data_IF_483640356771
#
_entry.id   IF_483640356771
#
_cell.length_a   1.000
_cell.length_b   1.000
_cell.length_c   1.000
_cell.angle_alpha   90.00
_cell.angle_beta   90.00
_cell.angle_gamma   90.00
#
_symmetry.space_group_name_H-M   'P 1'
#
loop_
_entity.id
_entity.type
_entity.pdbx_description
1 polymer ?
#
# COMPACT_ATOMS: atom_id res chain seq x y z
N UNK A 1 -20.04 21.18 -56.76
CA UNK A 1 -19.18 21.85 -57.38
C UNK A 1 -18.71 23.26 -56.87
N UNK A 2 -17.77 23.40 -56.88
CA UNK A 2 -16.70 24.61 -56.45
C UNK A 2 -15.15 24.78 -56.70
N UNK A 3 -14.91 25.62 -57.79
CA UNK A 3 -13.65 25.89 -58.49
C UNK A 3 -13.05 26.59 -57.38
N UNK A 4 -12.03 26.29 -57.07
CA UNK A 4 -10.73 26.77 -55.73
C UNK A 4 -9.67 27.22 -56.64
N UNK A 5 -8.90 28.16 -56.29
CA UNK A 5 -7.50 28.49 -56.95
C UNK A 5 -6.08 27.70 -55.74
N UNK A 6 -5.42 27.23 -57.10
CA UNK A 6 -4.16 27.01 -56.10
C UNK A 6 -3.48 27.35 -55.32
N UNK A 7 -4.13 27.98 -54.64
CA UNK A 7 -3.52 29.15 -53.44
C UNK A 7 -4.55 28.99 -52.49
N UNK A 8 -5.75 28.42 -52.85
CA UNK A 8 -6.65 28.36 -51.59
C UNK A 8 -6.78 26.74 -51.75
N UNK A 9 -6.29 25.93 -52.30
CA UNK A 9 -5.93 24.14 -52.42
C UNK A 9 -4.80 24.18 -51.11
N UNK A 10 -3.46 24.90 -51.75
CA UNK A 10 -2.61 24.63 -50.70
C UNK A 10 -2.89 24.92 -49.43
N UNK A 11 -3.68 26.23 -49.27
CA UNK A 11 -3.73 26.75 -47.94
C UNK A 11 -4.56 25.37 -46.88
N UNK A 12 -5.71 24.76 -47.76
CA UNK A 12 -6.64 23.88 -47.59
C UNK A 12 -5.59 22.54 -47.09
N UNK A 13 -5.01 22.22 -48.02
CA UNK A 13 -3.68 20.73 -47.75
C UNK A 13 -2.89 21.31 -46.44
N UNK A 14 -2.49 22.55 -46.76
CA UNK A 14 -1.42 22.64 -45.63
C UNK A 14 -0.05 22.30 -46.13
N UNK A 15 0.01 22.69 -47.62
CA UNK A 15 1.42 22.69 -48.18
C UNK A 15 1.65 23.50 -48.73
N UNK A 16 3.26 24.14 -49.08
CA UNK A 16 3.59 25.18 -49.52
C UNK A 16 2.77 25.12 -50.85
N UNK A 17 2.70 26.24 -51.73
CA UNK A 17 2.32 26.31 -52.85
C UNK A 17 3.45 25.71 -54.23
N UNK A 18 4.52 26.43 -53.89
CA UNK A 18 5.29 25.75 -54.62
C UNK A 18 5.64 24.35 -55.07
N UNK A 19 5.25 23.46 -53.90
CA UNK A 19 5.46 22.03 -53.88
C UNK A 19 4.08 21.67 -54.28
N UNK A 20 2.69 22.35 -54.58
CA UNK A 20 1.84 22.53 -54.96
C UNK A 20 2.11 22.01 -56.40
N UNK A 21 2.35 23.09 -56.92
CA UNK A 21 2.65 23.91 -57.93
C UNK A 21 3.66 22.41 -58.89
N UNK A 22 4.86 22.30 -58.32
CA UNK A 22 5.18 20.89 -58.66
C UNK A 22 4.53 19.55 -58.76
N UNK A 23 3.37 19.11 -57.81
CA UNK A 23 2.70 18.09 -57.92
C UNK A 23 1.70 17.72 -58.75
N UNK A 24 1.23 19.16 -59.06
CA UNK A 24 0.11 19.26 -60.11
C UNK A 24 1.12 19.39 -61.64
N UNK A 25 2.48 19.53 -61.75
CA UNK A 25 3.31 19.60 -62.70
C UNK A 25 3.25 18.32 -63.33
N UNK A 26 3.85 17.45 -62.47
CA UNK A 26 4.01 15.85 -62.50
C UNK A 26 2.95 15.57 -62.66
N UNK A 27 1.39 15.69 -62.51
CA UNK A 27 0.72 14.85 -62.58
C UNK A 27 -0.17 15.50 -64.07
N UNK A 28 0.70 16.19 -64.43
CA UNK A 28 0.11 16.48 -65.90
C UNK A 28 -1.44 17.89 -66.32
N UNK A 29 -1.53 18.42 -64.98
CA UNK A 29 -2.28 19.61 -65.03
C UNK A 29 -1.76 20.93 -65.26
N UNK A 30 -2.62 21.76 -66.38
CA UNK A 30 -2.11 22.99 -66.78
C UNK A 30 -2.25 24.02 -65.73
N UNK A 31 -2.62 24.12 -64.45
CA UNK A 31 -2.61 25.11 -63.63
C UNK A 31 -1.30 25.60 -63.24
N UNK A 32 -0.34 26.70 -63.57
CA UNK A 32 1.05 26.76 -63.57
C UNK A 32 1.33 28.02 -62.71
N UNK A 33 -0.10 29.14 -62.29
CA UNK A 33 0.13 30.10 -61.64
C UNK A 33 -0.70 29.88 -60.34
N UNK A 34 -0.41 30.84 -59.05
CA UNK A 34 -1.00 31.02 -57.51
C UNK A 34 -2.65 31.21 -57.83
N UNK A 35 -2.88 31.70 -58.87
CA UNK A 35 -4.32 32.39 -58.70
C UNK A 35 -5.31 31.28 -60.10
N UNK A 36 -4.49 30.29 -60.47
CA UNK A 36 -5.54 29.38 -61.58
C UNK A 36 -6.56 28.76 -60.74
N UNK A 37 -7.81 28.60 -61.23
CA UNK A 37 -8.31 28.22 -61.16
C UNK A 37 -8.21 26.03 -61.26
N UNK A 38 -8.84 25.52 -60.32
CA UNK A 38 -8.85 24.23 -60.08
C UNK A 38 -10.21 23.43 -60.37
N UNK A 39 -10.87 22.97 -61.37
CA UNK A 39 -11.70 21.91 -61.55
C UNK A 39 -11.35 20.77 -60.55
N UNK A 40 -13.01 19.86 -60.45
CA UNK A 40 -13.16 18.90 -59.71
C UNK A 40 -12.12 17.61 -60.44
N UNK A 41 -12.52 17.58 -62.06
CA UNK A 41 -11.15 16.20 -62.16
C UNK A 41 -10.14 16.53 -62.27
N UNK A 42 -9.95 17.89 -62.04
CA UNK A 42 -8.24 18.15 -62.08
C UNK A 42 -7.28 17.85 -60.38
N UNK A 43 -8.72 17.63 -59.22
CA UNK A 43 -8.42 17.40 -57.96
C UNK A 43 -8.77 15.92 -57.96
N UNK A 44 -9.21 14.74 -58.77
CA UNK A 44 -9.64 13.58 -59.04
C UNK A 44 -8.18 13.32 -59.85
N UNK A 45 -7.83 14.13 -60.96
CA UNK A 45 -6.37 13.07 -61.16
C UNK A 45 -5.03 13.50 -60.48
N UNK A 46 -4.66 14.49 -59.75
CA UNK A 46 -3.52 15.41 -58.78
C UNK A 46 -3.58 13.74 -57.47
N UNK A 47 -4.92 13.71 -56.80
CA UNK A 47 -5.26 12.38 -55.96
C UNK A 47 -4.92 11.62 -56.46
N UNK A 48 -5.41 11.25 -57.72
CA UNK A 48 -4.81 9.45 -58.48
C UNK A 48 -3.36 9.98 -58.14
N UNK A 49 -2.83 10.53 -58.88
CA UNK A 49 -0.95 10.50 -59.08
C UNK A 49 -0.65 10.54 -57.76
N UNK A 50 -1.00 11.63 -56.45
CA UNK A 50 -0.68 11.63 -55.06
C UNK A 50 -0.69 9.78 -54.25
N UNK A 51 -1.75 9.39 -54.86
CA UNK A 51 -1.96 8.09 -54.23
C UNK A 51 -1.00 7.27 -54.38
N UNK A 52 -0.86 7.19 -56.33
CA UNK A 52 0.18 6.09 -56.47
C UNK A 52 1.41 6.69 -56.58
N UNK A 53 2.07 7.94 -56.54
CA UNK A 53 3.53 7.87 -55.56
C UNK A 53 3.50 7.96 -54.21
N UNK A 54 2.61 7.69 -53.31
CA UNK A 54 2.34 7.05 -52.05
C UNK A 54 2.00 5.36 -52.25
N UNK A 55 2.16 4.48 -52.85
CA UNK A 55 1.66 3.53 -53.30
C UNK A 55 0.33 2.77 -53.03
N UNK A 56 -0.58 3.69 -52.81
CA UNK A 56 -1.76 3.31 -51.89
C UNK A 56 -3.29 2.93 -53.63
N UNK A 57 -2.86 3.11 -54.69
CA UNK A 57 -3.85 2.97 -55.21
C UNK A 57 -3.19 1.67 -56.34
N UNK A 58 -1.89 1.03 -55.54
CA UNK A 58 -1.11 -0.04 -56.64
C UNK A 58 -1.83 -1.20 -56.15
N UNK A 59 -3.03 -1.84 -56.63
CA UNK A 59 -3.26 -2.85 -56.54
C UNK A 59 -3.12 -4.11 -57.61
N UNK A 60 -1.73 -3.75 -58.13
CA UNK A 60 -0.94 -4.48 -59.18
C UNK A 60 0.50 -4.59 -58.33
N UNK A 61 1.05 -3.90 -57.74
CA UNK A 61 2.31 -4.06 -57.05
C UNK A 61 2.75 -5.24 -56.39
N UNK A 62 2.28 -5.97 -56.87
CA UNK A 62 2.35 -7.75 -56.46
C UNK A 62 3.64 -8.65 -56.04
N UNK A 63 4.89 -8.00 -55.40
CA UNK A 63 6.16 -7.85 -55.38
C UNK A 63 6.69 -7.69 -54.06
N UNK A 64 7.51 -6.57 -53.98
CA UNK A 64 7.70 -5.63 -53.75
C UNK A 64 7.49 -5.50 -52.45
N UNK A 65 5.80 -4.91 -52.26
CA UNK A 65 5.63 -3.92 -51.11
C UNK A 65 4.86 -5.42 -50.09
N UNK A 66 5.51 -6.70 -50.68
CA UNK A 66 4.82 -8.00 -49.69
C UNK A 66 6.16 -8.02 -48.87
N UNK A 67 7.76 -8.09 -48.91
CA UNK A 67 8.15 -8.15 -47.87
C UNK A 67 9.22 -6.80 -48.02
N UNK A 68 8.95 -6.43 -46.49
CA UNK A 68 9.93 -5.14 -46.09
C UNK A 68 11.22 -5.91 -45.67
N UNK A 69 12.37 -5.64 -45.46
CA UNK A 69 13.69 -5.77 -44.85
C UNK A 69 14.24 -5.15 -44.29
N UNK A 70 13.95 -5.00 -43.34
CA UNK A 70 14.81 -4.05 -42.00
C UNK A 70 16.28 -4.48 -41.93
N UNK A 71 17.23 -3.54 -41.92
CA UNK A 71 18.32 -3.77 -42.08
C UNK A 71 19.08 -2.64 -40.75
N UNK A 72 19.27 -3.82 -39.33
CA UNK A 72 19.84 -2.96 -38.59
C UNK A 72 21.18 -3.09 -38.23
N UNK A 73 22.39 -2.20 -38.63
CA UNK A 73 23.53 -1.87 -38.04
C UNK A 73 23.42 -2.10 -36.89
N UNK A 74 24.48 -2.67 -35.88
CA UNK A 74 25.31 -2.23 -34.80
C UNK A 74 26.79 -2.79 -34.63
N UNK A 75 27.35 -1.53 -34.44
CA UNK A 75 28.89 -1.32 -34.14
C UNK A 75 29.20 -1.62 -32.40
N UNK A 76 29.87 -2.97 -32.47
CA UNK A 76 30.36 -3.05 -30.99
C UNK A 76 32.06 -3.30 -31.15
N UNK A 77 33.08 -2.29 -30.34
CA UNK A 77 34.12 -2.39 -30.36
C UNK A 77 34.48 -3.59 -29.11
N UNK A 78 35.53 -4.37 -29.45
CA UNK A 78 36.01 -5.29 -29.12
C UNK A 78 37.50 -5.50 -28.53
N UNK A 79 37.67 -4.69 -27.33
CA UNK A 79 39.14 -4.55 -27.07
C UNK A 79 39.81 -5.99 -26.75
N UNK A 80 40.75 -6.21 -27.28
CA UNK A 80 42.34 -7.06 -27.48
C UNK A 80 42.79 -7.23 -26.41
N UNK A 81 42.54 -8.27 -25.06
CA UNK A 81 43.32 -7.86 -24.49
C UNK A 81 44.56 -8.46 -25.20
N UNK A 82 46.27 -7.86 -24.27
CA UNK A 82 47.12 -7.66 -24.69
C UNK A 82 48.15 -8.37 -23.51
N UNK A 83 49.44 -8.72 -23.85
CA UNK A 83 50.44 -9.06 -22.49
C UNK A 83 50.76 -7.50 -22.06
N UNK A 84 51.26 -7.72 -20.63
CA UNK A 84 51.69 -6.59 -20.31
C UNK A 84 52.75 -5.86 -20.81
N UNK A 85 52.49 -4.27 -21.32
CA UNK A 85 53.45 -3.91 -22.05
C UNK A 85 53.17 -3.84 -23.79
N UNK A 86 52.25 -3.93 -23.67
CA UNK A 86 51.57 -3.73 -25.56
C UNK A 86 50.23 -3.22 -25.44
N UNK A 87 50.05 -2.19 -26.69
CA UNK A 87 49.05 -1.43 -26.42
C UNK A 87 47.81 -2.22 -27.04
N UNK A 88 46.80 -2.02 -26.25
CA UNK A 88 45.34 -2.45 -26.65
C UNK A 88 44.74 -2.24 -27.70
N UNK A 89 44.78 -2.96 -28.57
CA UNK A 89 44.14 -3.15 -29.86
C UNK A 89 42.67 -3.24 -29.81
N UNK A 90 41.94 -2.12 -30.17
CA UNK A 90 40.44 -2.22 -30.06
C UNK A 90 39.71 -2.52 -31.67
N UNK A 91 39.04 -3.54 -31.74
CA UNK A 91 38.66 -3.93 -33.11
C UNK A 91 37.30 -3.58 -33.08
N UNK A 92 36.71 -2.76 -34.16
CA UNK A 92 35.31 -2.58 -34.10
C UNK A 92 34.20 -3.67 -34.98
N UNK A 93 33.57 -4.09 -33.90
CA UNK A 93 32.85 -5.27 -35.11
C UNK A 93 31.71 -4.92 -35.65
N UNK A 94 31.41 -4.69 -36.46
CA UNK A 94 29.60 -4.37 -37.17
C UNK A 94 29.07 -5.68 -37.57
N UNK A 95 28.17 -5.90 -36.64
CA UNK A 95 26.89 -6.67 -36.28
C UNK A 95 25.51 -6.24 -37.62
N UNK A 96 25.74 -6.76 -38.70
CA UNK A 96 24.45 -6.48 -39.36
C UNK A 96 23.36 -7.94 -39.35
N UNK A 97 22.28 -7.07 -38.19
CA UNK A 97 21.25 -7.86 -38.64
C UNK A 97 20.10 -7.19 -40.02
N UNK A 98 19.29 -8.66 -40.61
CA UNK A 98 18.15 -8.31 -41.32
C UNK A 98 17.01 -9.31 -40.23
N UNK A 99 16.23 -8.37 -40.28
CA UNK A 99 14.44 -8.88 -40.10
C UNK A 99 13.60 -8.71 -41.32
N UNK A 100 13.44 -9.87 -41.94
CA UNK A 100 12.13 -9.45 -42.55
C UNK A 100 10.74 -9.36 -42.22
N UNK A 101 10.19 -8.47 -42.76
CA UNK A 101 8.58 -8.51 -42.79
C UNK A 101 7.92 -8.91 -43.92
N UNK A 102 6.82 -9.31 -43.22
CA UNK A 102 5.99 -9.88 -44.71
C UNK A 102 4.70 -9.38 -44.07
N UNK A 103 3.39 -8.83 -45.18
CA UNK A 103 2.42 -8.76 -45.21
C UNK A 103 1.63 -10.28 -45.21
N UNK A 104 1.91 -10.44 -43.87
CA UNK A 104 1.18 -12.03 -43.65
C UNK A 104 -0.59 -12.39 -44.39
N UNK A 105 -1.40 -10.92 -43.69
CA UNK A 105 -2.74 -10.91 -43.86
C UNK A 105 -2.90 -11.25 -45.18
N UNK A 106 -2.35 -10.83 -46.33
CA UNK A 106 -2.67 -11.13 -47.87
C UNK A 106 -1.35 -12.35 -48.54
N UNK A 107 -1.32 -13.07 -47.70
CA UNK A 107 -0.54 -14.38 -48.17
C UNK A 107 -0.56 -15.48 -46.96
N UNK A 108 -1.74 -15.73 -46.64
CA UNK A 108 -2.50 -17.36 -46.16
C UNK A 108 -3.07 -17.35 -46.64
N UNK A 109 -3.33 -18.42 -46.59
CA UNK A 109 -4.50 -19.88 -46.86
C UNK A 109 -6.06 -19.34 -46.10
N UNK A 110 -6.74 -19.37 -46.69
CA UNK A 110 -8.13 -19.21 -45.80
C UNK A 110 -8.26 -20.48 -44.84
N UNK A 111 -7.42 -21.40 -45.24
CA UNK A 111 -7.16 -22.70 -44.05
C UNK A 111 -6.42 -22.32 -42.70
N UNK A 112 -5.76 -21.18 -43.55
CA UNK A 112 -4.35 -20.65 -42.27
C UNK A 112 -4.83 -19.61 -41.64
N UNK A 113 -6.20 -18.76 -42.14
CA UNK A 113 -7.01 -17.73 -41.31
C UNK A 113 -8.11 -18.70 -40.77
N UNK A 114 -8.40 -19.39 -41.24
CA UNK A 114 -9.56 -20.10 -40.16
C UNK A 114 -8.44 -20.91 -38.68
N UNK A 115 -7.59 -21.86 -39.11
CA UNK A 115 -6.28 -22.06 -37.77
C UNK A 115 -6.20 -20.70 -36.60
N UNK A 116 -5.91 -19.30 -37.72
CA UNK A 116 -5.90 -18.30 -36.94
C UNK A 116 -7.10 -18.19 -35.89
N UNK A 117 -8.49 -18.50 -36.46
CA UNK A 117 -9.19 -17.66 -35.43
C UNK A 117 -9.58 -19.02 -34.55
N UNK A 118 -9.35 -20.15 -34.77
CA UNK A 118 -9.93 -21.22 -33.91
C UNK A 118 -8.66 -20.88 -32.62
N UNK A 119 -7.58 -20.33 -33.04
CA UNK A 119 -6.27 -20.14 -31.78
C UNK A 119 -6.89 -19.18 -31.10
N UNK A 120 -7.51 -18.27 -31.60
CA UNK A 120 -8.27 -16.74 -30.73
C UNK A 120 -8.86 -16.85 -29.76
N UNK A 121 -9.81 -18.32 -30.33
CA UNK A 121 -11.21 -18.43 -29.93
C UNK A 121 -10.69 -19.18 -28.70
N UNK A 122 -9.75 -20.44 -28.98
CA UNK A 122 -8.91 -21.26 -27.55
C UNK A 122 -8.44 -20.30 -26.53
N UNK A 123 -7.69 -19.14 -26.89
CA UNK A 123 -6.70 -18.34 -26.12
C UNK A 123 -7.76 -17.45 -25.32
N UNK A 124 -9.25 -16.86 -26.09
CA UNK A 124 -10.06 -16.48 -25.13
C UNK A 124 -10.88 -17.23 -24.38
N UNK A 125 -11.22 -18.52 -24.49
CA UNK A 125 -11.75 -19.27 -23.53
C UNK A 125 -11.15 -19.50 -22.43
N UNK A 126 -9.76 -19.98 -22.86
CA UNK A 126 -8.52 -19.96 -21.96
C UNK A 126 -8.74 -18.65 -20.65
N UNK A 127 -8.58 -17.65 -21.50
CA UNK A 127 -8.12 -16.33 -20.81
C UNK A 127 -9.71 -16.34 -19.98
N UNK A 128 -10.71 -16.36 -20.17
CA UNK A 128 -12.12 -16.47 -19.39
C UNK A 128 -12.17 -17.86 -18.13
N UNK A 129 -11.81 -18.44 -18.62
CA UNK A 129 -11.34 -20.00 -17.88
C UNK A 129 -10.50 -19.61 -16.61
N UNK A 130 -9.47 -18.51 -17.02
CA UNK A 130 -8.81 -18.42 -16.02
C UNK A 130 -9.17 -17.18 -14.90
N UNK A 131 -9.39 -16.31 -15.68
CA UNK A 131 -10.61 -15.08 -14.95
C UNK A 131 -11.37 -15.75 -13.74
N UNK A 132 -12.35 -16.42 -13.97
CA UNK A 132 -13.61 -17.04 -13.28
C UNK A 132 -12.37 -17.87 -12.30
N UNK A 133 -11.66 -18.48 -12.76
CA UNK A 133 -10.64 -19.37 -11.34
C UNK A 133 -10.03 -18.23 -10.62
N UNK A 134 -9.50 -17.67 -11.11
CA UNK A 134 -8.86 -16.28 -10.16
C UNK A 134 -9.96 -15.37 -9.71
N UNK A 135 -11.37 -15.24 -9.87
CA UNK A 135 -12.26 -14.90 -9.03
C UNK A 135 -12.91 -15.46 -8.04
N UNK A 136 -12.57 -17.00 -8.15
CA UNK A 136 -12.95 -18.15 -7.41
C UNK A 136 -12.24 -17.94 -6.07
N UNK A 137 -11.08 -18.58 -6.44
CA UNK A 137 -9.95 -18.18 -5.71
C UNK A 137 -9.86 -16.83 -4.68
N UNK A 138 -10.13 -15.60 -5.21
CA UNK A 138 -10.09 -14.24 -4.46
C UNK A 138 -11.29 -14.13 -3.56
N UNK A 139 -12.64 -14.74 -3.92
CA UNK A 139 -13.84 -14.62 -3.26
C UNK A 139 -13.08 -15.72 -1.98
N UNK A 140 -12.91 -16.90 -2.18
CA UNK A 140 -12.60 -17.80 -1.08
C UNK A 140 -11.27 -17.33 -0.35
N UNK A 141 -10.02 -16.71 -0.51
CA UNK A 141 -9.52 -16.22 0.19
C UNK A 141 -10.01 -14.85 0.70
N UNK A 142 -11.14 -14.01 -0.06
CA UNK A 142 -11.99 -13.03 1.12
C UNK A 142 -12.77 -13.59 2.05
N UNK A 143 -13.36 -15.10 2.02
CA UNK A 143 -14.12 -15.69 2.79
C UNK A 143 -13.24 -16.27 4.34
N UNK A 144 -12.45 -16.67 3.70
CA UNK A 144 -11.38 -17.15 4.52
C UNK A 144 -10.82 -16.52 5.39
N UNK A 145 -10.48 -15.12 5.11
CA UNK A 145 -9.74 -14.27 5.91
C UNK A 145 -10.58 -13.87 6.73
N UNK A 146 -12.19 -13.11 6.31
CA UNK A 146 -13.38 -12.75 7.13
C UNK A 146 -13.52 -13.88 8.54
N UNK A 147 -13.34 -14.97 8.03
CA UNK A 147 -13.89 -16.09 9.29
C UNK A 147 -12.86 -16.13 10.27
N UNK A 148 -11.38 -16.11 10.03
CA UNK A 148 -10.15 -16.58 10.78
C UNK A 148 -10.15 -14.66 11.72
N UNK A 149 -10.38 -13.97 11.17
CA UNK A 149 -10.85 -12.40 11.73
C UNK A 149 -12.02 -12.36 12.83
N UNK A 150 -13.51 -13.20 12.29
CA UNK A 150 -14.44 -13.44 13.29
C UNK A 150 -13.88 -14.24 14.39
N UNK A 151 -13.13 -15.03 14.01
CA UNK A 151 -12.90 -16.59 14.88
C UNK A 151 -11.78 -15.71 16.31
N UNK A 152 -10.63 -14.86 15.45
CA UNK A 152 -9.84 -13.87 16.06
C UNK A 152 -10.16 -12.89 17.42
N UNK A 153 -11.61 -12.45 16.79
CA UNK A 153 -12.37 -10.87 17.58
C UNK A 153 -13.22 -11.98 18.39
N UNK A 154 -13.59 -13.08 18.09
CA UNK A 154 -14.45 -14.35 19.47
C UNK A 154 -13.51 -14.49 20.80
N UNK A 155 -12.14 -14.70 20.37
CA UNK A 155 -11.33 -15.27 21.19
C UNK A 155 -10.77 -14.64 21.95
N UNK A 156 -10.66 -12.72 21.58
CA UNK A 156 -10.05 -11.82 22.11
C UNK A 156 -11.33 -11.69 22.87
N UNK A 157 -12.49 -11.61 22.60
CA UNK A 157 -13.54 -11.28 23.85
C UNK A 157 -13.47 -11.83 24.80
N UNK A 158 -13.36 -13.84 24.41
CA UNK A 158 -13.28 -14.45 25.39
C UNK A 158 -12.51 -14.83 26.76
N UNK A 159 -11.49 -14.19 25.91
CA UNK A 159 -9.88 -13.90 27.14
C UNK A 159 -9.81 -12.30 27.60
N UNK A 160 -10.41 -11.78 27.49
CA UNK A 160 -10.61 -10.10 27.74
C UNK A 160 -11.81 -10.13 28.74
N UNK A 161 -12.87 -10.87 28.41
CA UNK A 161 -13.89 -10.95 29.37
C UNK A 161 -13.49 -12.29 31.06
N UNK A 162 -13.26 -13.18 29.84
CA UNK A 162 -11.92 -14.10 31.23
C UNK A 162 -11.18 -13.43 32.00
N UNK A 163 -10.21 -12.71 31.38
CA UNK A 163 -9.38 -11.59 32.36
C UNK A 163 -10.09 -10.72 33.45
N UNK A 164 -11.02 -9.95 33.13
CA UNK A 164 -11.81 -8.98 33.64
C UNK A 164 -12.50 -9.62 34.50
N UNK A 165 -13.17 -10.71 34.60
CA UNK A 165 -13.27 -11.46 35.76
C UNK A 165 -12.13 -12.30 36.67
N UNK A 166 -11.17 -12.82 36.22
CA UNK A 166 -10.09 -13.15 36.95
C UNK A 166 -9.62 -12.18 38.23
N UNK A 167 -9.83 -10.26 37.28
CA UNK A 167 -9.28 -9.37 38.01
C UNK A 167 -10.20 -9.07 38.68
N UNK A 168 -11.79 -9.37 38.74
CA UNK A 168 -12.62 -9.21 39.59
C UNK A 168 -12.16 -9.47 41.00
N UNK A 169 -12.25 -11.18 40.92
CA UNK A 169 -11.95 -12.57 42.00
C UNK A 169 -10.80 -11.95 42.54
N UNK A 170 -9.68 -11.87 41.68
CA UNK A 170 -8.45 -11.03 42.97
C UNK A 170 -8.65 -10.39 43.33
N UNK A 171 -9.75 -8.97 42.95
CA UNK A 171 -9.71 -7.69 43.85
C UNK A 171 -10.77 -8.38 44.86
N UNK A 172 -11.91 -8.70 44.87
CA UNK A 172 -12.58 -9.47 45.80
C UNK A 172 -12.19 -10.07 46.87
N UNK A 173 -10.84 -11.55 46.70
CA UNK A 173 -10.42 -12.02 47.28
C UNK A 173 -9.13 -11.33 48.36
N UNK A 174 -8.65 -10.08 47.71
CA UNK A 174 -7.85 -9.36 48.02
C UNK A 174 -8.92 -8.03 49.15
N UNK A 175 -9.46 -7.76 49.04
CA UNK A 175 -10.04 -7.03 49.82
C UNK A 175 -10.94 -7.40 51.00
N UNK A 176 -11.47 -9.39 51.01
CA UNK A 176 -11.85 -10.17 51.80
C UNK A 176 -10.35 -10.09 52.95
N UNK A 177 -8.93 -10.64 52.00
CA UNK A 177 -7.55 -10.52 52.98
C UNK A 177 -7.64 -9.29 54.18
N UNK A 178 -7.64 -7.99 53.27
CA UNK A 178 -7.50 -7.15 54.21
C UNK A 178 -8.75 -6.70 55.24
N UNK A 179 -9.86 -7.14 54.79
CA UNK A 179 -10.78 -6.92 56.23
C UNK A 179 -10.46 -8.20 57.68
N UNK A 180 -10.25 -9.33 56.98
CA UNK A 180 -9.35 -10.41 57.88
C UNK A 180 -8.42 -9.62 58.42
N UNK A 181 -7.57 -9.14 58.15
CA UNK A 181 -6.14 -8.68 58.58
C UNK A 181 -6.72 -7.35 59.42
N UNK A 182 -7.75 -6.67 59.08
CA UNK A 182 -8.11 -5.37 59.76
C UNK A 182 -8.70 -5.92 61.07
N UNK A 183 -9.50 -7.39 61.30
CA UNK A 183 -10.28 -7.53 62.37
C UNK A 183 -9.08 -7.95 63.28
N UNK A 184 -8.66 -9.04 62.97
CA UNK A 184 -7.40 -9.76 63.48
C UNK A 184 -6.31 -8.58 64.52
N UNK A 185 -6.49 -7.86 63.81
CA UNK A 185 -5.50 -6.16 64.34
C UNK A 185 -6.34 -5.55 64.99
N UNK A 186 -7.70 -5.39 65.15
CA UNK A 186 -8.58 -4.65 66.15
C UNK A 186 -8.52 -5.49 67.24
N UNK A 187 -9.04 -7.02 67.47
CA UNK A 187 -8.78 -7.82 68.38
C UNK A 187 -7.34 -7.77 69.19
N UNK A 188 -6.24 -7.75 68.41
CA UNK A 188 -5.15 -7.71 69.02
C UNK A 188 -4.71 -6.52 69.83
N UNK A 189 -5.29 -5.76 68.90
CA UNK A 189 -5.62 -4.45 70.01
C UNK A 189 -6.46 -3.77 71.08
N UNK A 190 -7.39 -4.89 70.87
CA UNK A 190 -8.26 -4.89 72.12
C UNK A 190 -7.72 -6.00 73.34
N UNK A 191 -6.80 -7.10 72.91
CA UNK A 191 -6.15 -7.38 73.87
C UNK A 191 -5.33 -7.18 74.81
N UNK A 192 -4.57 -6.26 73.60
CA UNK A 192 -3.08 -5.55 74.47
C UNK A 192 -3.71 -4.31 75.63
N UNK A 193 -4.64 -3.70 74.97
CA UNK A 193 -4.94 -2.99 76.01
C UNK A 193 -6.15 -3.14 77.72
N UNK A 194 -7.18 -4.44 77.04
CA UNK A 194 -7.37 -5.26 78.40
C UNK A 194 -6.63 -5.64 79.06
N UNK A 195 -5.04 -5.96 78.29
CA UNK A 195 -4.26 -6.58 79.34
C UNK A 195 -3.56 -5.25 79.94
N UNK A 196 -3.28 -4.15 79.89
CA UNK A 196 -2.79 -2.76 80.02
C UNK A 196 -3.58 -2.11 81.24
N UNK A 197 -4.86 -2.62 80.98
CA UNK A 197 -5.72 -2.03 82.05
C UNK A 197 -5.95 -3.20 83.10
N UNK A 198 -5.93 -4.82 82.90
CA UNK A 198 -5.83 -5.67 84.35
C UNK A 198 -4.24 -5.12 84.84
N UNK A 199 -3.34 -5.23 84.23
CA UNK A 199 -1.83 -4.77 84.77
C UNK A 199 -1.58 -3.28 85.39
N UNK A 200 -2.00 -2.32 85.05
CA UNK A 200 -2.41 -1.26 85.57
C UNK A 200 -3.62 -1.36 87.20
N UNK A 201 -4.91 -2.20 86.54
CA UNK A 201 -5.82 -2.08 88.14
C UNK A 201 -5.00 -3.03 89.04
N UNK A 202 -3.96 -4.28 88.61
CA UNK A 202 -3.13 -4.57 89.92
C UNK A 202 -2.45 -3.75 90.44
N UNK A 203 -1.48 -3.29 89.52
CA UNK A 203 -0.25 -1.81 90.12
C UNK A 203 -1.30 -1.36 91.14
N UNK A 204 -2.52 -0.27 90.63
CA UNK A 204 -3.30 0.47 91.88
C UNK A 204 -3.73 -0.40 92.79
N UNK A 205 -4.32 -2.00 92.99
CA UNK A 205 -4.55 -2.44 93.94
C UNK A 205 -3.21 -3.05 95.12
N UNK A 206 -2.51 -2.98 94.51
CA UNK A 206 -0.98 -3.28 95.15
C UNK A 206 -0.19 -1.50 95.63
N UNK A 207 -0.34 -0.85 94.97
CA UNK A 207 0.07 0.80 95.87
C UNK A 207 -0.58 1.49 96.64
N UNK A 208 -2.35 0.49 96.61
CA UNK A 208 -3.56 0.75 97.36
C UNK A 208 -3.12 -0.17 99.06
N UNK A 209 -2.26 -1.18 98.66
CA UNK A 209 -2.02 -1.75 99.88
C UNK A 209 -0.86 -1.74 100.56
N UNK A 210 0.04 -1.81 99.78
CA UNK A 210 1.37 -0.60 100.36
C UNK A 210 1.07 0.46 100.54
N UNK A 211 0.44 1.42 100.71
CA UNK A 211 -0.16 3.00 101.43
C UNK A 211 -0.92 2.16 102.41
N UNK A 212 -1.85 1.29 102.78
CA UNK A 212 -2.72 0.40 104.16
C UNK A 212 -1.04 0.15 105.22
N UNK A 213 -0.03 -0.82 104.50
CA UNK A 213 0.77 -1.20 105.31
C UNK A 213 1.74 -0.08 105.53
N UNK A 214 2.41 1.17 104.58
CA UNK A 214 2.67 2.26 105.17
C UNK A 214 2.20 3.39 106.51
N UNK A 215 1.00 2.62 106.51
CA UNK A 215 0.38 4.11 107.54
C UNK A 215 0.84 3.52 109.25
N UNK A 216 1.08 2.41 109.62
CA UNK A 216 1.19 2.08 110.52
C UNK A 216 2.42 2.37 111.59
N UNK A 217 3.29 3.70 111.20
CA UNK A 217 4.27 3.83 112.21
C UNK A 217 4.16 6.08 112.14
N UNK A 218 3.92 5.86 113.00
CA UNK A 218 4.03 7.44 113.54
C UNK A 218 3.63 7.86 114.86
N UNK A 219 3.60 7.84 116.09
CA UNK A 219 3.27 8.50 117.35
C UNK A 219 4.24 8.67 118.23
N UNK A 220 3.96 9.55 119.49
CA UNK A 220 3.10 11.11 119.90
C UNK A 220 3.43 12.37 119.83
N UNK A 221 2.72 13.11 120.07
CA UNK A 221 2.30 14.54 120.78
C UNK A 221 3.89 15.56 121.00
N UNK A 222 3.38 16.79 120.94
CA UNK A 222 4.32 17.82 120.69
C UNK A 222 3.71 19.14 120.53
N UNK A 223 2.63 19.87 121.03
CA UNK A 223 2.56 21.37 121.48
C UNK A 223 3.15 22.52 120.78
N UNK A 224 2.15 23.18 120.12
CA UNK A 224 2.45 24.32 119.72
C UNK A 224 1.39 24.81 118.67
N UNK A 225 0.36 25.79 118.46
CA UNK A 225 -0.04 27.53 118.71
C UNK A 225 0.75 28.14 117.67
N UNK A 226 0.66 29.13 117.17
CA UNK A 226 -0.77 29.88 117.12
C UNK A 226 -0.56 30.05 115.28
N UNK A 227 -1.58 30.71 114.87
CA UNK A 227 -3.40 31.51 114.70
C UNK A 227 -3.62 32.18 113.74
N UNK A 228 -4.64 32.49 113.11
CA UNK A 228 -5.92 31.55 112.80
C UNK A 228 -7.60 32.09 112.24
N UNK A 229 -7.63 32.55 111.19
CA UNK A 229 -8.68 33.55 110.24
C UNK A 229 -9.52 32.54 109.87
N UNK A 230 -10.48 31.79 109.69
CA UNK A 230 -11.65 33.29 109.95
C UNK A 230 -11.96 33.80 108.84
N UNK A 231 -13.36 33.60 108.45
CA UNK A 231 -14.80 32.75 108.62
C UNK A 231 -16.35 33.17 107.74
N UNK A 232 -16.84 32.47 107.59
CA UNK A 232 -18.13 32.25 107.66
C UNK A 232 -18.75 30.99 106.96
#
# INVERSE_FOLDING_TARGET
MSDKTVKELAGIVGIPLERLLEQMKEAGISAHTADDKINEDEKMTLLGHLRKRHGKDEEAGASAAKKVTLKRRTVTSLKQGTTPGQDTKTINIQVNKKKTYIKREEAMSDEEREELERVKKDLEERAKKQEVEEQLHRDKAAREKSELEAKQAAVKKLEDEARAERAKKEKETEAERQVVEKSKRLEASVERNAEKVRKQAAAKKAAAAAKKAAGGARKPAGTGAKEGSRRR
#
